data_IF_871828644041
#
_entry.id   IF_871828644041
#
_cell.length_a   1.000
_cell.length_b   1.000
_cell.length_c   1.000
_cell.angle_alpha   90.00
_cell.angle_beta   90.00
_cell.angle_gamma   90.00
#
_symmetry.space_group_name_H-M   'P 1'
#
loop_
_entity.id
_entity.type
_entity.pdbx_description
1 polymer ?
#
# COMPACT_ATOMS: atom_id res chain seq x y z
N UNK A 1 17.96 0.32 3.22
CA UNK A 1 16.56 0.92 3.58
C UNK A 1 15.64 1.31 2.31
N UNK A 2 16.66 2.99 1.94
CA UNK A 2 15.73 3.55 1.18
C UNK A 2 15.04 2.77 -0.26
N UNK A 3 15.86 2.26 -0.79
CA UNK A 3 15.15 1.34 -2.11
C UNK A 3 14.18 0.58 -1.88
N UNK A 4 14.00 -0.19 -0.26
CA UNK A 4 13.13 -0.97 -0.05
C UNK A 4 11.81 0.09 0.02
N UNK A 5 11.73 1.15 0.45
CA UNK A 5 10.95 2.25 0.69
C UNK A 5 10.16 2.30 -0.65
N UNK A 6 11.25 2.88 -1.84
CA UNK A 6 10.66 2.99 -3.11
C UNK A 6 10.05 1.86 -3.65
N UNK A 7 10.49 0.81 -3.26
CA UNK A 7 9.87 -0.39 -4.40
C UNK A 7 8.29 -0.59 -3.84
N UNK A 8 8.01 -0.68 -1.94
CA UNK A 8 7.44 -0.38 -1.58
C UNK A 8 6.23 0.37 -2.03
N UNK A 9 6.38 1.22 -2.08
CA UNK A 9 5.39 2.80 -2.56
C UNK A 9 5.54 2.51 -3.93
N UNK A 10 6.05 2.40 -4.89
CA UNK A 10 5.41 2.00 -6.52
C UNK A 10 4.94 0.94 -6.79
N UNK A 11 5.23 -0.22 -6.08
CA UNK A 11 4.44 -0.97 -6.02
C UNK A 11 3.13 -1.51 -5.50
N UNK A 12 3.03 -0.31 -4.45
CA UNK A 12 1.75 -0.31 -4.34
C UNK A 12 0.57 0.63 -4.51
N UNK A 13 1.31 1.84 -5.32
CA UNK A 13 0.80 2.88 -6.05
C UNK A 13 0.41 1.68 -7.65
N UNK A 14 1.04 1.41 -8.35
CA UNK A 14 0.86 0.92 -9.32
C UNK A 14 -0.16 -0.30 -8.99
N UNK A 15 -0.22 -1.18 -7.92
CA UNK A 15 -1.46 -2.03 -7.19
C UNK A 15 -2.70 -1.21 -7.51
N UNK A 16 -2.64 -0.45 -6.55
CA UNK A 16 -3.88 0.69 -6.20
C UNK A 16 -4.01 0.91 -7.62
N UNK A 17 -3.86 1.60 -8.80
CA UNK A 17 -4.11 2.40 -9.85
C UNK A 17 -4.48 1.08 -11.00
N UNK A 18 -3.85 -0.19 -10.91
CA UNK A 18 -4.21 -1.44 -11.77
C UNK A 18 -5.70 -1.62 -11.21
N UNK A 19 -5.78 -1.89 -9.83
CA UNK A 19 -7.29 -1.97 -9.36
C UNK A 19 -8.50 -0.88 -9.98
N UNK A 20 -7.80 0.13 -9.77
CA UNK A 20 -8.62 1.23 -9.92
C UNK A 20 -9.31 1.05 -11.59
N UNK A 21 -8.16 1.01 -12.41
CA UNK A 21 -8.69 0.43 -13.68
C UNK A 21 -9.70 -0.35 -14.29
N UNK A 22 -9.11 -1.86 -13.23
CA UNK A 22 -10.62 -2.95 -13.62
C UNK A 22 -11.49 -2.52 -12.78
N UNK A 23 -11.74 -1.74 -12.05
CA UNK A 23 -13.11 -1.86 -11.02
C UNK A 23 -13.89 -0.92 -11.72
N UNK A 24 -13.56 0.50 -12.12
CA UNK A 24 -14.11 1.46 -12.44
C UNK A 24 -14.96 1.42 -13.79
N UNK A 25 -14.48 0.64 -15.34
CA UNK A 25 -15.34 0.31 -16.21
C UNK A 25 -16.16 -0.58 -15.71
N UNK A 26 -16.34 -1.66 -15.05
CA UNK A 26 -17.06 -2.43 -14.47
C UNK A 26 -17.95 -2.74 -13.42
N UNK A 27 -18.30 -1.35 -12.64
CA UNK A 27 -18.88 -0.73 -11.58
C UNK A 27 -20.62 -0.87 -11.83
N UNK A 28 -20.80 -0.92 -13.25
CA UNK A 28 -22.77 -1.13 -13.81
C UNK A 28 -22.35 -2.98 -13.55
N UNK A 29 -21.74 -4.11 -13.87
CA UNK A 29 -21.42 -4.88 -14.22
C UNK A 29 -21.44 -5.43 -12.23
N UNK A 30 -20.47 -4.94 -11.34
CA UNK A 30 -20.66 -5.29 -10.33
C UNK A 30 -21.85 -5.13 -9.36
N UNK A 31 -22.65 -4.05 -9.71
CA UNK A 31 -23.85 -3.86 -8.98
C UNK A 31 -24.80 -5.21 -9.33
N UNK A 32 -24.80 -5.67 -10.55
CA UNK A 32 -25.86 -7.04 -10.89
C UNK A 32 -25.16 -7.77 -10.54
N UNK A 33 -23.90 -8.19 -9.95
CA UNK A 33 -23.75 -9.25 -9.64
C UNK A 33 -23.80 -9.51 -7.60
N UNK A 34 -24.06 -8.41 -7.64
CA UNK A 34 -24.15 -8.40 -5.66
C UNK A 34 -25.72 -8.77 -5.48
N UNK A 35 -26.49 -8.76 -6.96
CA UNK A 35 -28.00 -9.51 -6.50
C UNK A 35 -28.12 -10.69 -5.98
N UNK A 36 -27.06 -11.37 -5.83
CA UNK A 36 -26.49 -13.08 -5.42
C UNK A 36 -25.62 -13.20 -4.60
N UNK A 37 -26.04 -13.19 -3.31
CA UNK A 37 -24.96 -13.46 -2.28
C UNK A 37 -23.63 -13.98 -2.16
N UNK A 38 -23.68 -15.22 -3.04
CA UNK A 38 -22.71 -16.45 -2.67
C UNK A 38 -21.77 -15.90 -4.47
N UNK A 39 -21.99 -15.35 -4.91
CA UNK A 39 -21.50 -14.61 -6.10
C UNK A 39 -21.00 -13.10 -6.07
N UNK A 40 -21.65 -12.55 -5.34
CA UNK A 40 -21.32 -11.10 -4.65
C UNK A 40 -20.24 -11.22 -3.49
N UNK A 41 -19.65 -11.91 -2.59
CA UNK A 41 -19.22 -12.53 -1.80
C UNK A 41 -17.83 -12.60 -2.42
N UNK A 42 -17.66 -13.57 -3.57
CA UNK A 42 -16.43 -14.21 -3.93
C UNK A 42 -15.82 -12.85 -5.15
N UNK A 43 -16.98 -12.60 -5.91
CA UNK A 43 -16.52 -10.75 -6.57
C UNK A 43 -16.01 -10.27 -6.04
N UNK A 44 -16.65 -9.97 -4.87
CA UNK A 44 -15.89 -8.52 -3.95
C UNK A 44 -14.73 -8.72 -3.30
N UNK A 45 -14.56 -9.98 -2.74
CA UNK A 45 -12.68 -10.38 -2.30
C UNK A 45 -12.18 -10.09 -3.57
N UNK A 46 -12.07 -10.91 -4.76
CA UNK A 46 -11.47 -10.64 -5.86
C UNK A 46 -11.08 -9.11 -6.22
N UNK A 47 -11.98 -8.72 -6.33
CA UNK A 47 -11.91 -7.20 -6.81
C UNK A 47 -11.26 -6.20 -5.80
N UNK A 48 -11.16 -6.65 -4.79
CA UNK A 48 -10.46 -5.92 -3.31
C UNK A 48 -8.76 -6.10 -3.25
N UNK A 49 -8.72 -7.56 -3.69
CA UNK A 49 -7.22 -8.24 -3.33
C UNK A 49 -6.30 -7.34 -3.40
N UNK A 50 -6.05 -7.26 -4.62
CA UNK A 50 -5.00 -6.45 -5.12
C UNK A 50 -4.97 -4.73 -4.46
N UNK A 51 -6.26 -4.34 -4.51
CA UNK A 51 -6.38 -3.10 -3.55
C UNK A 51 -6.18 -3.32 -2.07
N UNK A 52 -6.66 -4.07 -1.35
CA UNK A 52 -5.78 -4.75 0.18
C UNK A 52 -3.66 -4.71 0.00
N UNK A 53 -3.47 -5.99 -0.99
CA UNK A 53 -2.21 -5.67 -1.51
C UNK A 53 -1.61 -4.36 -0.94
N UNK A 54 -2.11 -3.99 -2.09
CA UNK A 54 -1.51 -2.19 -3.02
C UNK A 54 -1.65 -1.46 -1.61
N UNK A 55 -2.59 -1.39 -0.63
CA UNK A 55 -2.48 -0.63 0.88
C UNK A 55 -1.46 -0.72 1.64
N UNK A 56 -1.11 -2.51 1.81
CA UNK A 56 -0.49 -3.16 2.74
C UNK A 56 1.06 -2.15 2.37
N UNK A 57 1.30 -2.82 1.25
CA UNK A 57 2.97 -2.29 0.72
C UNK A 57 2.92 -0.94 0.69
N UNK A 58 1.82 0.07 1.08
CA UNK A 58 1.99 1.77 0.95
C UNK A 58 2.30 1.72 2.77
N UNK A 59 1.36 0.66 3.25
CA UNK A 59 2.11 1.29 4.88
C UNK A 59 3.08 1.03 4.92
N UNK A 60 3.66 -0.51 4.55
CA UNK A 60 5.08 -0.91 4.28
C UNK A 60 6.14 0.55 3.85
N UNK A 61 6.13 0.59 2.98
CA UNK A 61 6.68 2.00 2.99
C UNK A 61 6.91 3.38 3.74
N UNK A 62 5.78 3.60 4.34
CA UNK A 62 5.50 4.22 5.66
C UNK A 62 6.54 4.05 6.77
N UNK A 63 6.00 2.62 7.27
CA UNK A 63 6.94 1.95 8.64
C UNK A 63 8.46 2.05 8.11
N UNK A 64 8.92 1.95 6.71
CA UNK A 64 10.29 1.90 6.63
C UNK A 64 10.80 3.22 5.91
N UNK A 65 9.91 4.57 5.95
CA UNK A 65 10.53 5.81 6.10
C UNK A 65 10.44 6.20 7.72
N UNK A 66 9.73 5.97 8.46
CA UNK A 66 9.54 6.10 9.54
C UNK A 66 11.12 5.46 10.41
N UNK A 67 11.28 4.06 10.45
CA UNK A 67 12.57 3.76 11.00
C UNK A 67 14.20 4.73 9.89
N UNK A 68 13.61 4.95 8.84
CA UNK A 68 14.87 5.94 8.34
C UNK A 68 15.10 7.08 9.15
N UNK A 69 14.20 8.20 9.51
CA UNK A 69 13.87 8.88 10.02
C UNK A 69 14.61 8.66 11.58
N UNK A 70 13.94 8.24 12.19
CA UNK A 70 14.64 7.75 13.72
C UNK A 70 16.27 7.39 13.40
N UNK A 71 16.57 6.18 12.63
CA UNK A 71 18.09 6.14 12.46
C UNK A 71 18.83 8.13 12.07
N UNK A 72 17.67 8.74 11.40
CA UNK A 72 18.76 10.24 10.80
C UNK A 72 19.09 10.72 12.04
N UNK A 73 17.79 10.43 13.15
CA UNK A 73 17.81 11.41 14.44
C UNK A 73 18.59 10.90 15.33
N UNK A 74 18.75 9.69 15.17
CA UNK A 74 20.25 8.91 16.31
C UNK A 74 21.21 9.16 16.16
N UNK A 75 21.57 9.24 14.53
CA UNK A 75 22.84 9.71 14.08
C UNK A 75 23.34 10.92 14.54
N UNK A 76 22.22 12.14 14.48
CA UNK A 76 22.35 13.79 14.76
C UNK A 76 22.54 13.73 16.22
N UNK A 77 22.24 13.18 17.17
CA UNK A 77 22.24 12.79 18.53
C UNK A 77 23.30 12.38 19.39
N UNK A 78 24.05 11.07 18.38
CA UNK A 78 25.23 10.87 18.84
C UNK A 78 26.67 11.47 18.24
N UNK A 79 26.14 12.17 17.10
CA UNK A 79 27.41 13.43 16.55
C UNK A 79 27.29 14.41 17.99
N UNK A 80 26.19 15.14 18.22
CA UNK A 80 26.74 16.57 19.35
C UNK A 80 27.44 15.82 20.70
N UNK A 81 26.51 14.34 20.43
CA UNK A 81 27.17 14.54 22.14
C UNK A 81 28.75 13.56 22.39
N UNK A 82 29.45 13.90 20.86
CA UNK A 82 30.79 12.81 20.58
C UNK A 82 31.80 14.50 20.62
N UNK A 83 30.95 15.88 20.07
CA UNK A 83 31.90 16.77 20.42
C UNK A 83 31.90 17.45 21.72
N UNK A 84 31.58 17.20 22.77
CA UNK A 84 31.23 17.63 24.47
C UNK A 84 32.20 16.52 25.20
#
# INVERSE_FOLDING_TARGET
MKIRKYVYLVMGILLVLVNLMITIPRVSEIKSQLTDPARGIGYLIGTHFLLIIGVFLLYGAYRVQKKIKRKEQQSLENAFLAED
#
